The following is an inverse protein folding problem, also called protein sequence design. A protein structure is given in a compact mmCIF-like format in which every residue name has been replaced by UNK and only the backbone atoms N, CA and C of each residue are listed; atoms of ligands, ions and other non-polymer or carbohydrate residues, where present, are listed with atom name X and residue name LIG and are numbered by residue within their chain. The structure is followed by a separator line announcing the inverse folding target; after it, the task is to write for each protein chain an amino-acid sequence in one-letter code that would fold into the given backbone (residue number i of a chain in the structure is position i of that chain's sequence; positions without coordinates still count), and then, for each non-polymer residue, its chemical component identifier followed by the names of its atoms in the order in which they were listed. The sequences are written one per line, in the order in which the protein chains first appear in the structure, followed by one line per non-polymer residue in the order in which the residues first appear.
data_IF_027048055845
#
_entry.id   IF_027048055845
#
_cell.length_a   1.000
_cell.length_b   1.000
_cell.length_c   1.000
_cell.angle_alpha   90.00
_cell.angle_beta   90.00
_cell.angle_gamma   90.00
#
_symmetry.space_group_name_H-M   'P 1'
#
loop_
_entity.id
_entity.type
_entity.pdbx_description
1 polymer ?
#
# COMPACT_ATOMS: atom_id res chain seq x y z
N UNK A 1 19.40 -6.53 -12.20
CA UNK A 1 19.34 -5.46 -11.43
C UNK A 1 17.82 -4.93 -11.01
N UNK A 2 17.90 -5.47 -9.47
CA UNK A 2 16.52 -5.62 -8.85
C UNK A 2 16.58 -3.88 -7.96
N UNK A 3 15.85 -3.62 -8.13
CA UNK A 3 15.54 -2.11 -7.63
C UNK A 3 14.93 -2.12 -6.23
N UNK A 4 14.63 -1.38 -4.91
CA UNK A 4 13.94 -0.98 -3.90
C UNK A 4 12.90 -0.28 -4.39
N UNK A 5 12.12 0.08 -3.58
CA UNK A 5 10.87 1.54 -4.11
C UNK A 5 11.88 2.29 -3.72
N UNK A 6 12.20 2.34 -2.44
CA UNK A 6 13.30 3.71 -2.16
C UNK A 6 14.80 4.33 -3.45
N UNK A 7 15.29 3.07 -3.97
CA UNK A 7 15.59 3.77 -5.10
C UNK A 7 14.83 4.40 -6.67
N UNK A 8 13.83 3.38 -6.82
CA UNK A 8 12.74 4.20 -8.02
C UNK A 8 11.94 5.18 -7.20
N UNK A 9 11.56 5.59 -6.27
CA UNK A 9 11.31 7.05 -5.71
C UNK A 9 12.41 8.15 -5.79
N UNK A 10 13.70 8.05 -5.17
CA UNK A 10 14.79 8.44 -5.78
C UNK A 10 15.23 9.32 -7.13
N UNK A 11 15.07 7.55 -8.01
CA UNK A 11 15.09 7.91 -9.79
C UNK A 11 14.46 9.09 -9.72
N UNK A 12 13.11 8.71 -9.67
CA UNK A 12 11.94 9.73 -10.20
C UNK A 12 11.93 11.17 -10.11
N UNK A 13 12.33 11.16 -8.61
CA UNK A 13 12.59 12.42 -8.05
C UNK A 13 14.10 13.45 -8.58
N UNK A 14 15.06 12.37 -9.05
CA UNK A 14 16.04 13.07 -9.53
C UNK A 14 15.98 13.09 -10.96
N UNK A 15 14.89 12.60 -11.85
CA UNK A 15 14.55 12.59 -12.74
C UNK A 15 13.75 13.62 -13.27
N UNK A 16 13.13 14.30 -12.64
CA UNK A 16 12.27 15.07 -12.84
C UNK A 16 11.51 15.85 -13.90
N UNK A 17 12.86 16.54 -14.21
CA UNK A 17 12.89 17.81 -14.67
C UNK A 17 13.33 17.09 -16.64
N UNK A 18 13.70 15.98 -16.55
CA UNK A 18 13.87 15.06 -17.59
C UNK A 18 12.36 14.30 -18.26
N UNK A 19 11.62 14.24 -17.22
CA UNK A 19 10.37 13.41 -17.26
C UNK A 19 9.34 14.42 -17.88
N UNK A 20 9.25 15.77 -17.46
CA UNK A 20 8.58 16.67 -17.55
C UNK A 20 8.79 17.28 -19.50
N UNK A 21 9.97 17.24 -19.59
CA UNK A 21 10.65 17.59 -20.91
C UNK A 21 10.54 16.55 -21.95
N UNK A 22 9.83 15.23 -21.77
CA UNK A 22 9.37 13.97 -22.40
C UNK A 22 8.26 14.15 -22.27
N UNK A 23 7.32 15.01 -21.60
CA UNK A 23 5.45 15.87 -22.23
C UNK A 23 5.08 14.31 -21.22
N UNK A 24 5.50 13.79 -20.20
CA UNK A 24 4.77 12.91 -19.26
C UNK A 24 4.27 13.96 -18.28
N UNK A 25 3.00 13.76 -18.41
CA UNK A 25 2.12 14.77 -17.10
C UNK A 25 2.87 14.73 -15.95
N UNK A 26 2.79 15.49 -15.24
CA UNK A 26 2.58 15.72 -13.64
C UNK A 26 2.07 14.60 -13.17
N UNK A 27 0.68 14.59 -13.89
CA UNK A 27 -0.24 13.67 -13.02
C UNK A 27 -0.38 12.33 -13.05
N UNK A 28 0.51 11.72 -14.25
CA UNK A 28 1.13 10.64 -14.03
C UNK A 28 2.08 10.29 -13.49
N UNK A 29 3.07 10.88 -13.12
CA UNK A 29 4.51 10.99 -12.59
C UNK A 29 3.47 10.58 -10.79
N UNK A 30 2.80 11.55 -10.56
CA UNK A 30 1.95 11.33 -8.92
C UNK A 30 1.56 10.05 -8.85
N UNK A 31 0.48 9.80 -10.12
CA UNK A 31 0.43 8.09 -10.25
C UNK A 31 1.17 7.00 -9.67
N UNK A 32 1.95 7.16 -10.23
CA UNK A 32 3.39 6.21 -10.19
C UNK A 32 3.65 6.53 -9.00
N UNK A 33 3.72 7.77 -8.33
CA UNK A 33 4.40 7.46 -6.97
C UNK A 33 3.42 7.06 -5.70
N UNK A 34 2.21 7.05 -6.06
CA UNK A 34 1.20 6.82 -5.32
C UNK A 34 0.89 5.33 -5.04
N UNK A 35 0.78 4.66 -6.65
CA UNK A 35 1.45 3.31 -7.04
C UNK A 35 2.44 2.35 -5.85
N UNK A 36 3.56 3.66 -5.93
CA UNK A 36 4.62 2.90 -5.45
C UNK A 36 4.81 2.84 -3.79
N UNK A 37 3.91 4.00 -3.58
CA UNK A 37 3.86 3.71 -2.21
C UNK A 37 3.00 2.15 -1.81
N UNK A 38 1.93 2.04 -2.62
CA UNK A 38 0.98 1.44 -2.26
C UNK A 38 1.65 -0.35 -1.95
N UNK A 39 2.77 -0.34 -2.46
CA UNK A 39 3.70 -1.48 -2.66
C UNK A 39 3.90 -1.52 -1.51
N UNK A 40 4.40 -0.67 -0.73
CA UNK A 40 4.94 -0.87 0.70
C UNK A 40 4.28 -1.42 1.58
N UNK A 41 4.31 -3.05 2.23
CA UNK A 41 3.31 -3.48 2.71
C UNK A 41 2.89 -2.77 4.49
N UNK A 42 1.74 -2.57 4.93
CA UNK A 42 1.41 -1.91 5.80
C UNK A 42 0.43 -2.94 6.60
N UNK A 43 0.65 -2.63 8.38
CA UNK A 43 -0.09 -3.55 8.56
C UNK A 43 -1.65 -2.98 8.63
N UNK A 44 -2.55 -4.07 8.56
CA UNK A 44 -3.78 -3.47 8.88
C UNK A 44 -4.49 -3.57 10.21
N UNK A 45 -5.32 -2.02 10.32
CA UNK A 45 -5.86 -1.52 11.45
C UNK A 45 -6.69 -2.38 11.82
N UNK A 46 -6.78 -2.66 13.63
CA UNK A 46 -8.00 -3.63 14.04
C UNK A 46 -8.92 -2.13 13.98
N UNK A 47 -10.49 -3.31 13.45
CA UNK A 47 -11.91 -2.38 13.66
C UNK A 47 -12.22 -3.02 15.08
N UNK A 48 -12.59 -3.09 15.62
CA UNK A 48 -13.90 -3.00 17.45
C UNK A 48 -14.20 -4.41 17.37
N UNK A 49 -14.39 -4.87 18.52
CA UNK A 49 -14.62 -6.08 19.02
C UNK A 49 -16.01 -6.78 18.71
N UNK A 50 -16.72 -6.91 17.71
CA UNK A 50 -17.72 -8.00 17.02
C UNK A 50 -17.60 -9.47 17.78
N UNK A 51 -17.59 -9.82 18.44
CA UNK A 51 -17.24 -11.10 18.85
C UNK A 51 -17.82 -12.15 17.68
N UNK A 52 -16.55 -12.77 17.34
CA UNK A 52 -16.76 -13.37 15.85
C UNK A 52 -16.31 -12.98 14.52
N UNK A 53 -16.36 -11.89 14.33
CA UNK A 53 -15.62 -11.48 12.77
C UNK A 53 -14.20 -10.33 13.23
N UNK A 54 -13.25 -10.89 12.34
CA UNK A 54 -12.06 -10.18 13.17
C UNK A 54 -12.16 -9.17 11.31
N UNK A 55 -12.56 -8.20 11.83
CA UNK A 55 -12.87 -7.00 11.42
C UNK A 55 -11.26 -6.05 11.10
N UNK A 56 -10.77 -5.78 10.30
CA UNK A 56 -9.54 -5.48 9.65
C UNK A 56 -10.11 -3.75 9.02
N UNK A 57 -9.14 -2.91 9.19
CA UNK A 57 -9.52 -1.59 7.72
C UNK A 57 -8.57 -1.51 7.46
N UNK A 58 -7.90 -0.95 6.40
CA UNK A 58 -7.08 -0.59 5.27
C UNK A 58 -6.51 0.34 6.08
N UNK A 59 -4.96 0.53 6.15
CA UNK A 59 -4.52 1.47 6.84
C UNK A 59 -3.98 2.67 5.90
N UNK A 60 -4.63 2.87 4.60
CA UNK A 60 -4.57 3.80 3.46
C UNK A 60 -5.53 4.47 3.78
N UNK A 61 -6.92 3.64 3.13
CA UNK A 61 -8.37 4.08 3.04
C UNK A 61 -9.15 4.23 4.03
N UNK A 62 -8.88 3.64 4.95
CA UNK A 62 -9.54 3.19 6.18
C UNK A 62 -10.80 2.36 5.95
N UNK A 63 -10.77 1.92 4.67
CA UNK A 63 -12.33 0.94 4.51
C UNK A 63 -11.80 0.10 4.63
N UNK A 64 -13.06 -0.93 5.17
CA UNK A 64 -13.14 -2.27 5.37
C UNK A 64 -12.53 -2.98 4.43
N UNK A 65 -11.25 -4.32 5.23
CA UNK A 65 -10.38 -5.19 4.33
C UNK A 65 -11.73 -6.22 4.31
N UNK A 66 -12.36 -6.98 3.14
CA UNK A 66 -12.86 -8.55 3.29
C UNK A 66 -11.76 -9.28 4.11
N UNK A 67 -11.92 -9.67 5.01
CA UNK A 67 -11.37 -10.47 6.00
C UNK A 67 -12.80 -11.72 6.24
N UNK A 68 -12.95 -12.88 4.69
CA UNK A 68 -14.07 -13.69 5.10
C UNK A 68 -13.61 -14.68 5.92
N UNK A 69 -12.26 -14.42 5.93
CA UNK A 69 -11.63 -16.23 6.91
C UNK A 69 -10.40 -15.96 7.00
N UNK A 70 -9.99 -16.07 8.19
CA UNK A 70 -8.10 -16.00 8.21
C UNK A 70 -7.33 -16.95 7.41
N UNK A 71 -8.05 -17.94 6.59
CA UNK A 71 -7.56 -18.55 5.67
C UNK A 71 -7.65 -17.84 4.29
N UNK A 72 -7.99 -16.55 3.84
CA UNK A 72 -8.43 -16.00 3.06
C UNK A 72 -8.18 -14.29 3.41
N UNK A 73 -6.33 -14.63 3.83
CA UNK A 73 -6.27 -12.61 3.61
C UNK A 73 -5.98 -12.54 2.46
N UNK A 74 -6.49 -11.51 1.66
CA UNK A 74 -6.48 -10.68 0.55
C UNK A 74 -4.82 -9.88 0.80
N UNK A 75 -3.95 -9.72 -0.20
CA UNK A 75 -3.01 -9.34 -0.38
C UNK A 75 -2.89 -7.77 -0.38
N UNK A 76 -3.74 -7.40 -1.08
CA UNK A 76 -4.31 -6.15 -1.22
C UNK A 76 -5.62 -5.11 -1.06
N UNK A 77 -5.76 -4.21 -0.36
CA UNK A 77 -6.81 -3.63 -0.73
C UNK A 77 -7.38 -3.26 -1.33
N UNK A 78 -8.78 -3.65 -1.82
CA UNK A 78 -9.80 -4.23 -3.16
C UNK A 78 -10.02 -2.78 -3.34
N UNK A 79 -10.19 -1.46 -2.48
CA UNK A 79 -10.59 -0.46 -2.72
C UNK A 79 -9.24 0.27 -2.92
N UNK A 80 -8.10 0.64 -2.69
CA UNK A 80 -6.96 1.59 -3.08
C UNK A 80 -5.85 0.94 -3.26
N UNK A 81 -5.99 -0.91 -3.54
CA UNK A 81 -4.73 -1.29 -3.84
C UNK A 81 -3.72 -1.18 -3.19
N UNK A 82 -3.51 -0.80 -1.87
CA UNK A 82 -2.47 -0.99 -0.78
C UNK A 82 -2.32 -2.36 -0.44
N UNK A 83 -1.37 -2.58 -0.25
CA UNK A 83 -0.58 -4.01 -0.42
C UNK A 83 -0.85 -3.89 1.30
N UNK A 84 -0.77 -5.05 2.01
CA UNK A 84 -1.38 -5.56 3.20
C UNK A 84 -0.48 -5.92 4.09
N UNK A 85 0.07 -6.37 4.94
CA UNK A 85 1.21 -7.29 5.16
C UNK A 85 0.14 -7.89 6.68
N UNK A 86 -0.40 -9.03 6.61
CA UNK A 86 -0.79 -9.96 7.07
C UNK A 86 -0.05 -10.93 8.26
N UNK A 87 1.45 -10.83 7.97
CA UNK A 87 2.08 -11.22 9.30
C UNK A 87 1.91 -10.41 10.41
N UNK A 88 1.42 -10.88 11.15
CA UNK A 88 1.40 -10.54 12.62
C UNK A 88 3.07 -10.44 13.12
N UNK A 89 3.93 -9.98 12.98
CA UNK A 89 4.96 -10.29 13.78
C UNK A 89 4.38 -9.47 14.96
N UNK A 90 3.93 -10.43 16.13
CA UNK A 90 3.82 -9.85 17.41
C UNK A 90 4.47 -8.52 18.21
N UNK A 91 4.46 -8.14 18.04
CA UNK A 91 4.49 -6.31 18.27
C UNK A 91 3.71 -6.03 19.48
N UNK A 92 3.60 -7.05 20.37
CA UNK A 92 3.54 -6.49 21.96
C UNK A 92 4.46 -6.00 22.59
N UNK A 93 4.93 -5.15 22.66
CA UNK A 93 5.64 -4.08 23.67
C UNK A 93 4.92 -3.41 24.25
#
# INVERSE_FOLDING_TARGET
MNYTIDEVKNILASKKSQICNLGISHTVLTVIQDLLEYQTPKNPLPNGTHKGFNNYCCPSCKRPLSAMCEDFQMPYCENCGQKINWNKNDDFD
#
